data_IF_933494206349
#
_entry.id   IF_933494206349
#
_cell.length_a   1.000
_cell.length_b   1.000
_cell.length_c   1.000
_cell.angle_alpha   90.00
_cell.angle_beta   90.00
_cell.angle_gamma   90.00
#
_symmetry.space_group_name_H-M   'P 1'
#
loop_
_entity.id
_entity.type
_entity.pdbx_description
1 polymer ?
#
# COMPACT_ATOMS: atom_id res chain seq x y z
N UNK A 1 26.04 15.63 -6.77
CA UNK A 1 24.66 15.47 -7.75
C UNK A 1 23.76 15.42 -7.39
N UNK A 2 22.41 16.14 -7.84
CA UNK A 2 21.17 15.81 -7.17
C UNK A 2 20.25 14.76 -8.33
N UNK A 3 19.86 13.62 -8.14
CA UNK A 3 18.39 13.60 -8.79
C UNK A 3 17.36 12.77 -8.32
N UNK A 4 15.97 13.99 -8.77
CA UNK A 4 14.57 13.81 -8.25
C UNK A 4 13.49 13.15 -9.80
N UNK A 5 13.48 11.89 -9.31
CA UNK A 5 12.42 11.42 -10.19
C UNK A 5 11.29 11.40 -9.18
N UNK A 6 10.30 11.64 -10.12
CA UNK A 6 8.82 11.29 -9.86
C UNK A 6 8.04 11.51 -10.61
N UNK A 7 7.43 10.11 -10.23
CA UNK A 7 5.70 9.62 -11.22
C UNK A 7 4.56 9.55 -10.18
N UNK A 8 3.81 10.15 -11.46
CA UNK A 8 2.04 10.10 -10.65
C UNK A 8 1.38 9.19 -11.86
N UNK A 9 1.01 8.20 -11.43
CA UNK A 9 -0.12 7.21 -12.32
C UNK A 9 -1.56 7.25 -11.59
N UNK A 10 -2.11 7.36 -12.83
CA UNK A 10 -3.60 7.70 -12.69
C UNK A 10 -4.43 6.58 -12.97
N UNK A 11 -4.97 5.42 -12.86
CA UNK A 11 -5.40 3.99 -13.08
C UNK A 11 -6.78 4.22 -13.01
N UNK A 12 -7.66 3.44 -14.08
CA UNK A 12 -8.78 3.13 -13.21
C UNK A 12 -9.02 1.55 -14.28
N UNK A 13 -9.11 0.49 -13.24
CA UNK A 13 -9.22 -1.06 -13.29
C UNK A 13 -10.70 -1.47 -13.26
N UNK A 14 -11.32 -0.94 -14.14
CA UNK A 14 -13.29 -1.64 -13.94
C UNK A 14 -13.47 -2.73 -15.32
N UNK A 15 -14.03 -3.67 -14.67
CA UNK A 15 -14.51 -5.04 -15.07
C UNK A 15 -15.38 -5.59 -14.84
N UNK A 16 -15.62 -7.00 -15.12
CA UNK A 16 -16.67 -7.77 -14.55
C UNK A 16 -16.42 -8.96 -13.66
N UNK A 17 -15.36 -8.75 -13.57
CA UNK A 17 -14.65 -9.93 -12.41
C UNK A 17 -13.29 -9.53 -12.02
N UNK A 18 -12.34 -9.58 -10.76
CA UNK A 18 -11.05 -9.65 -10.86
C UNK A 18 -10.42 -10.74 -10.57
N UNK A 19 -10.92 -12.14 -10.62
CA UNK A 19 -9.84 -13.28 -11.05
C UNK A 19 -11.23 -14.25 -12.02
N UNK A 20 -9.96 -15.26 -12.79
CA UNK A 20 -10.75 -16.64 -13.03
C UNK A 20 -12.13 -16.96 -12.74
N UNK A 21 -12.05 -17.23 -11.78
CA UNK A 21 -13.43 -17.82 -10.66
C UNK A 21 -14.50 -16.65 -11.28
N UNK A 22 -14.26 -15.57 -11.83
CA UNK A 22 -15.58 -14.71 -11.13
C UNK A 22 -16.58 -15.29 -12.31
N UNK A 23 -15.85 -15.70 -13.67
CA UNK A 23 -17.13 -15.89 -14.75
C UNK A 23 -18.17 -16.75 -13.75
N UNK A 24 -17.60 -18.07 -12.63
CA UNK A 24 -19.08 -18.65 -11.80
C UNK A 24 -20.34 -17.71 -11.58
N UNK A 25 -19.62 -16.45 -10.73
CA UNK A 25 -20.84 -15.03 -10.34
C UNK A 25 -21.66 -14.78 -11.58
N UNK A 26 -21.37 -14.95 -12.97
CA UNK A 26 -21.44 -14.58 -13.93
C UNK A 26 -22.64 -16.02 -14.53
N UNK A 27 -22.64 -16.70 -14.29
CA UNK A 27 -23.75 -17.53 -14.50
C UNK A 27 -24.88 -18.24 -13.91
N UNK A 28 -24.54 -17.83 -12.10
CA UNK A 28 -25.05 -18.38 -11.21
C UNK A 28 -26.56 -16.69 -11.19
N UNK A 29 -25.70 -16.01 -11.61
CA UNK A 29 -26.02 -14.43 -11.20
C UNK A 29 -27.09 -13.98 -12.50
N UNK A 30 -27.44 -15.15 -13.55
CA UNK A 30 -28.56 -14.51 -14.60
C UNK A 30 -27.47 -13.31 -15.72
N UNK A 31 -26.19 -13.51 -16.03
CA UNK A 31 -25.26 -13.18 -16.88
C UNK A 31 -25.17 -11.83 -17.07
N UNK A 32 -25.56 -10.92 -15.57
CA UNK A 32 -25.14 -9.58 -15.31
C UNK A 32 -24.16 -8.71 -15.34
N UNK A 33 -23.86 -8.38 -16.57
CA UNK A 33 -22.57 -7.65 -16.59
C UNK A 33 -22.43 -6.55 -16.43
N UNK A 34 -22.83 -6.14 -14.73
CA UNK A 34 -22.06 -4.73 -14.17
C UNK A 34 -20.37 -4.84 -14.48
N UNK A 35 -20.16 -3.50 -14.51
CA UNK A 35 -18.76 -2.94 -14.17
C UNK A 35 -18.82 -2.54 -13.05
N UNK A 36 -17.65 -2.90 -12.33
CA UNK A 36 -17.22 -2.54 -11.31
C UNK A 36 -15.63 -2.52 -11.42
N UNK A 37 -14.73 -1.77 -9.76
CA UNK A 37 -13.80 -1.42 -9.75
C UNK A 37 -13.23 -2.99 -9.25
N UNK A 38 -12.51 -3.36 -10.10
CA UNK A 38 -11.40 -4.86 -10.20
C UNK A 38 -10.53 -4.55 -8.31
N UNK A 39 -10.42 -5.67 -7.75
CA UNK A 39 -9.86 -5.63 -6.49
C UNK A 39 -8.60 -5.19 -6.30
N UNK A 40 -7.49 -4.81 -7.67
CA UNK A 40 -6.01 -4.23 -7.85
C UNK A 40 -6.38 -2.73 -8.17
N UNK A 41 -7.50 -2.32 -8.05
CA UNK A 41 -7.43 -0.93 -8.65
C UNK A 41 -7.30 -0.02 -7.81
N UNK A 42 -5.87 0.41 -7.92
CA UNK A 42 -5.04 1.14 -7.27
C UNK A 42 -5.15 2.72 -7.83
N UNK A 43 -5.89 3.65 -7.86
CA UNK A 43 -6.79 4.91 -8.70
C UNK A 43 -5.15 5.87 -8.55
N UNK A 44 -4.50 5.91 -7.53
CA UNK A 44 -3.31 6.83 -7.64
C UNK A 44 -2.10 6.29 -7.04
N UNK A 45 -0.76 6.29 -7.50
CA UNK A 45 0.22 6.03 -7.42
C UNK A 45 1.01 7.18 -7.83
N UNK A 46 2.25 7.56 -6.55
CA UNK A 46 3.31 8.39 -6.49
C UNK A 46 4.27 7.44 -6.00
N UNK A 47 5.53 7.51 -6.91
CA UNK A 47 6.93 7.33 -6.59
C UNK A 47 7.54 8.32 -6.68
N UNK A 48 8.34 8.96 -5.62
CA UNK A 48 9.29 9.53 -5.77
C UNK A 48 10.65 9.22 -5.05
N UNK A 49 11.92 9.11 -6.41
CA UNK A 49 12.81 8.91 -6.00
C UNK A 49 14.24 9.63 -6.18
N UNK A 50 14.70 9.89 -4.54
CA UNK A 50 15.77 10.77 -4.37
C UNK A 50 17.27 10.45 -4.52
N UNK A 51 18.55 10.85 -5.49
CA UNK A 51 19.87 10.16 -5.38
C UNK A 51 20.77 11.04 -5.11
N UNK A 52 21.08 10.79 -4.22
CA UNK A 52 22.49 12.53 -4.23
C UNK A 52 23.39 11.79 -4.03
N UNK A 53 24.40 12.09 -4.62
CA UNK A 53 26.22 11.64 -4.64
C UNK A 53 26.88 12.68 -4.77
N UNK A 54 27.57 12.23 -3.42
CA UNK A 54 28.97 13.07 -3.12
C UNK A 54 29.57 12.97 -3.45
N UNK A 55 30.62 14.35 -4.53
CA UNK A 55 32.21 13.82 -4.92
C UNK A 55 33.75 14.22 -4.31
N UNK A 56 34.41 14.05 -4.66
CA UNK A 56 35.81 14.19 -4.40
C UNK A 56 35.40 16.09 -4.42
N UNK A 57 36.49 16.76 -3.98
CA UNK A 57 36.57 18.28 -3.96
C UNK A 57 35.54 18.80 -3.70
N UNK A 58 34.29 18.49 -3.20
CA UNK A 58 33.23 19.62 -2.25
C UNK A 58 33.81 20.10 -1.39
N UNK A 59 32.97 20.90 -0.86
CA UNK A 59 33.60 21.44 0.96
C UNK A 59 32.88 20.51 1.83
N UNK A 60 33.44 19.23 1.93
CA UNK A 60 32.42 18.70 2.44
C UNK A 60 33.84 17.52 3.31
N UNK A 61 33.72 16.76 4.59
CA UNK A 61 34.41 16.17 5.19
C UNK A 61 34.61 15.01 4.35
N UNK A 62 36.19 14.53 4.10
CA UNK A 62 36.77 13.22 3.38
C UNK A 62 36.05 11.75 3.65
N UNK A 63 35.39 11.76 4.84
CA UNK A 63 34.20 10.52 5.28
C UNK A 63 33.04 10.59 4.07
N UNK A 64 32.65 11.45 3.80
CA UNK A 64 31.40 11.32 2.82
C UNK A 64 31.59 11.63 1.68
N UNK A 65 33.21 11.68 1.02
CA UNK A 65 33.12 11.68 -0.59
C UNK A 65 32.99 9.89 -1.20
N UNK A 66 32.88 9.83 -2.09
CA UNK A 66 32.12 9.10 -2.61
C UNK A 66 30.78 7.94 -2.16
N UNK A 67 30.59 8.92 -1.35
CA UNK A 67 28.96 8.46 -0.36
C UNK A 67 27.96 9.12 -1.74
N UNK A 68 26.72 8.06 -1.60
CA UNK A 68 25.53 8.02 -1.66
C UNK A 68 24.52 7.84 -0.93
N UNK A 69 23.61 8.70 -0.91
CA UNK A 69 22.48 9.08 0.00
C UNK A 69 21.16 8.71 -1.24
N UNK A 70 20.34 7.29 -1.12
CA UNK A 70 19.19 7.51 -1.67
C UNK A 70 18.06 6.95 -1.05
N UNK A 71 16.85 7.96 -1.78
CA UNK A 71 15.54 8.18 -0.69
C UNK A 71 14.21 7.58 -1.63
N UNK A 72 13.47 6.54 -1.59
CA UNK A 72 12.34 6.02 -2.15
C UNK A 72 11.24 6.37 -1.31
N UNK A 73 10.61 7.58 -1.79
CA UNK A 73 8.98 6.95 -1.00
C UNK A 73 7.85 6.78 -2.42
N UNK A 74 7.35 6.19 -1.60
CA UNK A 74 5.86 5.24 -2.71
C UNK A 74 4.71 5.22 -1.75
N UNK A 75 3.34 6.17 -2.80
CA UNK A 75 2.28 6.11 -2.01
C UNK A 75 1.02 5.53 -2.88
N UNK A 76 0.60 4.96 -2.33
CA UNK A 76 -0.52 4.50 -3.11
C UNK A 76 -1.79 4.61 -2.97
N UNK A 77 -3.21 4.56 -3.55
CA UNK A 77 -4.35 4.73 -2.98
C UNK A 77 -5.02 3.25 -2.13
N UNK A 78 -5.66 3.51 -1.47
CA UNK A 78 -6.25 2.10 -1.13
C UNK A 78 -7.13 0.82 -2.41
N UNK A 79 -6.76 -0.33 -2.04
CA UNK A 79 -7.31 -1.54 -3.13
C UNK A 79 -8.99 -1.08 -2.92
N UNK A 80 -9.93 -1.06 -3.92
CA UNK A 80 -11.34 -1.32 -3.36
C UNK A 80 -12.02 -2.47 -2.39
N UNK A 81 -12.58 -2.48 -2.05
CA UNK A 81 -13.76 -3.32 -1.21
C UNK A 81 -14.91 -3.84 -1.12
N UNK A 82 -15.70 -4.58 -1.18
CA UNK A 82 -17.39 -4.60 -0.73
C UNK A 82 -17.57 -4.61 0.13
N UNK A 83 -18.46 -2.72 0.73
CA UNK A 83 -18.76 -2.95 2.26
C UNK A 83 -20.24 -3.74 2.29
N UNK A 84 -20.17 -4.41 3.71
CA UNK A 84 -20.52 -4.80 4.19
C UNK A 84 -21.85 -3.94 5.24
N UNK A 85 -23.21 -4.50 5.37
CA UNK A 85 -24.09 -3.75 6.45
C UNK A 85 -23.88 -4.61 7.91
N UNK A 86 -23.70 -5.57 7.66
CA UNK A 86 -23.62 -6.40 8.94
C UNK A 86 -21.75 -6.93 8.96
N UNK A 87 -21.72 -7.31 10.20
CA UNK A 87 -20.45 -7.87 10.51
C UNK A 87 -20.21 -9.76 9.95
N UNK A 88 -18.91 -10.03 10.22
CA UNK A 88 -19.09 -10.90 9.37
C UNK A 88 -19.50 -12.47 10.61
N UNK A 89 -19.62 -12.29 12.10
CA UNK A 89 -19.76 -13.11 12.91
C UNK A 89 -21.08 -13.01 12.69
N UNK A 90 -22.25 -11.94 12.81
CA UNK A 90 -23.50 -11.51 11.79
C UNK A 90 -24.08 -12.20 10.54
N UNK A 91 -23.15 -12.80 9.88
CA UNK A 91 -23.66 -13.59 8.15
C UNK A 91 -22.98 -12.73 7.93
N UNK A 92 -22.66 -11.08 7.43
CA UNK A 92 -21.83 -10.74 6.46
C UNK A 92 -22.47 -10.30 5.23
N UNK A 93 -23.26 -10.30 4.99
CA UNK A 93 -24.28 -10.60 4.08
C UNK A 93 -24.99 -9.41 2.83
N UNK A 94 -24.81 -8.80 3.31
CA UNK A 94 -25.95 -7.15 3.33
C UNK A 94 -24.57 -6.45 2.76
N UNK A 95 -24.31 -6.37 1.02
CA UNK A 95 -23.52 -5.24 0.69
C UNK A 95 -24.62 -3.77 1.11
N UNK A 96 -23.33 -3.02 1.04
CA UNK A 96 -23.73 -1.57 0.98
C UNK A 96 -23.07 -1.48 -0.35
N UNK A 97 -24.19 -0.67 -1.44
CA UNK A 97 -23.66 -0.04 -2.54
C UNK A 97 -23.29 -0.99 -3.47
N UNK A 98 -22.02 -0.63 -4.50
CA UNK A 98 -21.68 -1.17 -5.36
C UNK A 98 -20.64 -2.14 -4.91
N UNK A 99 -20.75 -3.59 -5.84
CA UNK A 99 -19.32 -4.28 -5.81
C UNK A 99 -17.86 -3.39 -5.74
N UNK A 100 -16.90 -3.53 -4.51
CA UNK A 100 -15.62 -3.15 -4.64
C UNK A 100 -16.15 -1.09 -4.75
N UNK A 101 -17.04 -0.79 -4.11
CA UNK A 101 -17.38 0.52 -3.74
C UNK A 101 -17.09 1.47 -3.21
N UNK A 102 -16.53 0.65 -1.85
CA UNK A 102 -15.16 1.44 -1.18
C UNK A 102 -14.33 1.30 -0.65
N UNK A 103 -13.26 2.04 -0.21
CA UNK A 103 -11.67 2.20 -0.17
C UNK A 103 -10.87 1.72 0.48
N UNK A 104 -9.78 0.81 1.17
CA UNK A 104 -9.37 0.97 1.98
C UNK A 104 -8.10 2.13 2.22
N UNK A 105 -7.90 2.64 3.52
CA UNK A 105 -7.08 3.21 3.61
C UNK A 105 -5.73 3.71 2.80
N UNK A 106 -4.75 4.62 2.30
CA UNK A 106 -3.70 4.96 1.18
C UNK A 106 -2.98 4.06 2.24
N UNK A 107 -1.70 3.49 1.44
CA UNK A 107 -0.88 3.60 1.48
C UNK A 107 0.66 4.22 1.75
N UNK A 108 1.49 4.15 2.60
CA UNK A 108 2.94 5.23 2.51
C UNK A 108 3.66 4.52 2.96
N UNK A 109 5.03 4.28 2.03
CA UNK A 109 6.30 3.57 2.48
C UNK A 109 7.57 4.49 2.00
N UNK A 110 8.45 4.97 3.20
CA UNK A 110 9.60 5.63 2.83
C UNK A 110 10.81 4.77 3.11
N UNK A 111 11.83 4.44 1.89
CA UNK A 111 12.64 3.63 1.97
C UNK A 111 13.95 4.36 2.00
N UNK A 112 14.93 4.34 2.62
CA UNK A 112 16.34 4.91 2.69
C UNK A 112 17.70 4.23 2.38
N UNK A 113 18.66 4.38 1.52
CA UNK A 113 20.03 3.76 1.49
C UNK A 113 21.13 4.44 1.26
N UNK A 114 22.04 4.06 2.05
CA UNK A 114 23.13 5.08 2.36
C UNK A 114 24.18 4.07 1.55
N UNK A 115 25.60 4.40 1.02
CA UNK A 115 26.04 3.64 0.43
C UNK A 115 27.97 4.64 0.22
N UNK A 116 28.74 4.05 0.40
CA UNK A 116 30.43 4.51 0.67
C UNK A 116 30.90 3.75 0.00
N UNK A 117 31.43 4.25 -1.17
CA UNK A 117 32.51 3.25 -1.93
C UNK A 117 34.26 3.11 -1.46
N UNK A 118 34.83 3.20 -1.25
CA UNK A 118 35.89 2.71 -0.55
C UNK A 118 37.11 1.96 -1.79
N UNK A 119 37.98 3.27 -2.82
CA UNK A 119 38.67 3.09 -3.73
C UNK A 119 40.14 2.64 -3.17
N UNK A 120 40.70 0.92 -3.15
CA UNK A 120 42.16 0.80 -3.24
C UNK A 120 43.11 1.12 -3.97
N UNK A 121 44.48 1.34 -3.87
CA UNK A 121 45.51 1.03 -5.12
C UNK A 121 45.13 -0.08 -5.51
N UNK A 122 45.43 -0.35 -7.06
CA UNK A 122 45.74 -0.98 -7.97
C UNK A 122 44.22 -1.92 -8.53
N UNK A 123 42.80 -0.93 -8.79
CA UNK A 123 41.68 -0.87 -9.31
C UNK A 123 40.83 -1.85 -8.30
N UNK A 124 41.14 -1.91 -6.99
CA UNK A 124 40.21 -2.85 -6.52
C UNK A 124 39.22 -1.74 -5.83
N UNK A 125 37.97 -2.12 -5.38
CA UNK A 125 37.07 -1.06 -4.31
C UNK A 125 36.03 -2.13 -3.72
N UNK A 126 36.18 -1.69 -2.77
CA UNK A 126 34.63 -2.00 -1.84
C UNK A 126 33.67 -0.97 -1.50
N UNK A 127 32.56 -1.38 -1.72
CA UNK A 127 31.03 -0.63 -1.75
C UNK A 127 30.58 -1.38 -0.29
N UNK A 128 30.33 -0.24 0.74
CA UNK A 128 29.66 -0.73 1.63
C UNK A 128 28.26 0.28 2.05
N UNK A 129 27.13 -0.57 1.69
CA UNK A 129 25.80 -0.20 2.18
C UNK A 129 25.12 -0.36 3.23
N UNK A 130 23.99 0.58 4.03
CA UNK A 130 22.77 0.44 4.58
C UNK A 130 21.13 0.92 3.85
N UNK A 131 20.63 -0.28 3.80
CA UNK A 131 19.42 0.18 3.17
C UNK A 131 18.51 -0.39 4.85
N UNK A 132 17.29 0.63 4.96
CA UNK A 132 16.70 0.62 5.96
C UNK A 132 15.03 0.83 5.03
N UNK A 133 14.38 -0.20 4.94
CA UNK A 133 13.22 -0.07 4.91
C UNK A 133 12.21 0.51 5.84
N UNK A 134 10.93 0.96 5.43
CA UNK A 134 9.87 1.54 5.67
C UNK A 134 10.70 2.44 7.00
N UNK A 135 11.03 3.86 6.87
CA UNK A 135 11.71 4.10 7.72
C UNK A 135 11.42 4.79 8.41
N UNK A 136 9.94 5.48 8.32
CA UNK A 136 8.78 5.73 9.32
C UNK A 136 8.41 5.23 10.30
N UNK A 137 8.35 3.93 10.21
CA UNK A 137 7.87 2.46 10.69
C UNK A 137 6.49 2.38 10.35
N UNK A 138 5.90 2.90 9.39
CA UNK A 138 3.94 3.44 9.21
C UNK A 138 3.50 1.93 9.24
N UNK A 139 2.45 1.48 10.04
CA UNK A 139 1.79 0.05 9.72
C UNK A 139 0.59 0.80 8.61
N UNK A 140 1.01 0.30 7.54
CA UNK A 140 -0.05 0.03 6.31
C UNK A 140 -1.44 -1.10 6.69
N UNK A 141 -2.21 -0.42 6.07
CA UNK A 141 -3.44 -1.04 6.61
C UNK A 141 -3.46 -1.93 5.34
N UNK A 142 -3.38 -3.15 4.88
CA UNK A 142 -3.60 -3.89 4.11
C UNK A 142 -5.10 -4.56 3.64
N UNK A 143 -5.77 -4.90 5.46
CA UNK A 143 -6.93 -5.26 5.20
C UNK A 143 -8.09 -4.57 5.48
N UNK A 144 -9.34 -4.45 5.92
CA UNK A 144 -10.12 -3.90 6.87
C UNK A 144 -11.32 -5.04 6.86
N UNK A 145 -11.95 -4.40 8.26
CA UNK A 145 -13.40 -5.28 8.10
C UNK A 145 -14.73 -4.37 7.16
N UNK A 146 -14.92 -5.40 6.73
CA UNK A 146 -16.49 -5.23 5.60
C UNK A 146 -17.37 -4.16 6.18
N UNK A 147 -17.45 -4.75 7.31
CA UNK A 147 -18.69 -3.60 7.69
C UNK A 147 -18.19 -2.29 8.25
N UNK A 148 -17.19 -2.14 8.72
CA UNK A 148 -16.70 -0.53 9.29
C UNK A 148 -15.50 0.04 8.57
N UNK A 149 -15.54 -0.95 7.57
CA UNK A 149 -13.62 0.06 7.18
C UNK A 149 -12.66 0.46 8.10
N UNK A 150 -12.73 -0.33 9.10
CA UNK A 150 -11.85 -0.17 9.95
C UNK A 150 -10.47 -1.54 9.56
N UNK A 151 -9.40 -1.10 10.10
CA UNK A 151 -8.77 -2.24 10.38
C UNK A 151 -8.60 -3.34 11.75
N UNK A 152 -9.55 -2.75 12.32
CA UNK A 152 -9.15 -3.32 13.93
C UNK A 152 -10.50 -3.38 14.83
N UNK A 153 -11.77 -2.75 14.09
CA UNK A 153 -12.82 -2.78 14.86
C UNK A 153 -13.68 -3.71 13.33
N UNK A 154 -14.64 -4.85 14.12
CA UNK A 154 -15.24 -5.92 13.17
C UNK A 154 -16.64 -5.04 12.98
N UNK A 155 -16.91 -4.22 14.09
CA UNK A 155 -18.60 -3.56 14.47
C UNK A 155 -19.29 -4.46 15.57
N UNK A 156 -19.04 -5.81 15.07
CA UNK A 156 -19.49 -7.22 16.57
C UNK A 156 -19.87 -6.21 17.82
N UNK A 157 -18.92 -5.87 18.29
CA UNK A 157 -19.32 -4.63 19.77
C UNK A 157 -20.65 -4.33 19.36
N UNK A 158 -20.45 -2.93 18.48
CA UNK A 158 -21.99 -2.28 18.10
C UNK A 158 -23.06 -2.67 17.94
N UNK A 159 -23.21 -4.05 17.48
CA UNK A 159 -24.33 -4.44 17.43
C UNK A 159 -25.25 -5.30 18.50
N UNK A 160 -26.47 -5.25 19.02
CA UNK A 160 -27.35 -5.56 19.84
C UNK A 160 -27.01 -6.93 20.20
N UNK A 161 -26.40 -7.79 19.15
CA UNK A 161 -25.67 -9.20 19.97
C UNK A 161 -24.18 -8.69 20.59
N UNK A 162 -23.31 -8.10 20.33
CA UNK A 162 -22.63 -8.02 20.79
C UNK A 162 -22.74 -7.56 22.28
N UNK A 163 -23.40 -6.01 22.21
CA UNK A 163 -23.96 -5.41 23.34
C UNK A 163 -24.65 -6.13 24.40
N UNK A 164 -25.30 -7.60 24.57
CA UNK A 164 -25.43 -8.50 25.05
C UNK A 164 -24.75 -9.56 25.61
N UNK A 165 -23.70 -9.78 24.77
CA UNK A 165 -22.35 -10.34 24.93
C UNK A 165 -21.54 -9.59 26.06
N UNK A 166 -21.54 -8.20 26.11
CA UNK A 166 -21.09 -7.49 26.97
C UNK A 166 -21.80 -7.27 28.13
N UNK A 167 -22.88 -7.25 28.30
CA UNK A 167 -23.80 -7.33 29.79
C UNK A 167 -23.60 -8.64 30.44
N UNK A 168 -23.53 -9.59 30.19
CA UNK A 168 -23.58 -11.01 30.21
C UNK A 168 -22.42 -11.49 31.31
N UNK A 169 -20.59 -10.46 31.32
CA UNK A 169 -20.04 -10.52 31.28
C UNK A 169 -19.59 -9.85 32.68
#
# INVERSE_FOLDING_TARGET
NATLNANYTLQFADGTGSDANSQRGLTSRGNLRTLFPLNYDERHRINLNFDYRFFKGQAIPKFLEDAGLNVQAVSVSGRPYTADRTPLELGGTQTIGSINGARKPWTFTINARIDKTINFSKGAGLNIYCRVSNLLNRQNVLNVYSATGSPTDDGFLASANGQDKLRNI
#
